data_IF_612906873130
#
_entry.id   IF_612906873130
#
_cell.length_a   1.000
_cell.length_b   1.000
_cell.length_c   1.000
_cell.angle_alpha   90.00
_cell.angle_beta   90.00
_cell.angle_gamma   90.00
#
_symmetry.space_group_name_H-M   'P 1'
#
loop_
_entity.id
_entity.type
_entity.pdbx_description
1 polymer ?
#
# COMPACT_ATOMS: atom_id res chain seq x y z
N UNK A 1 -6.91 8.50 -9.25
CA UNK A 1 -6.90 7.77 -9.99
C UNK A 1 -5.51 7.13 -10.69
N UNK A 2 -4.91 8.58 -11.91
CA UNK A 2 -3.93 8.26 -12.27
C UNK A 2 -2.50 7.94 -11.51
N UNK A 3 -2.78 9.04 -10.11
CA UNK A 3 -1.36 8.83 -9.58
C UNK A 3 -1.36 7.89 -9.03
N UNK A 4 -2.25 7.31 -8.34
CA UNK A 4 -2.23 5.52 -7.80
C UNK A 4 -1.60 4.18 -8.70
N UNK A 5 -1.62 4.89 -9.89
CA UNK A 5 -1.90 3.47 -10.73
C UNK A 5 0.45 3.51 -10.66
N UNK A 6 0.58 5.17 -10.58
CA UNK A 6 1.95 4.72 -11.46
C UNK A 6 3.07 4.75 -9.78
N UNK A 7 2.17 4.71 -9.06
CA UNK A 7 3.16 4.86 -7.37
C UNK A 7 3.13 3.48 -7.09
N UNK A 8 1.75 2.51 -7.19
CA UNK A 8 2.09 0.91 -7.40
C UNK A 8 2.89 0.77 -8.07
N UNK A 9 2.84 0.44 -9.33
CA UNK A 9 3.84 0.16 -10.19
C UNK A 9 5.32 0.83 -10.14
N UNK A 10 5.47 1.86 -9.21
CA UNK A 10 7.14 1.79 -8.62
C UNK A 10 7.47 1.48 -6.96
N UNK A 11 6.25 1.13 -6.18
CA UNK A 11 6.55 -0.08 -4.77
C UNK A 11 6.01 -1.49 -5.42
N UNK A 12 5.85 -1.72 -6.55
CA UNK A 12 5.35 -3.04 -6.27
C UNK A 12 4.35 -3.60 -5.98
N UNK A 13 4.65 -5.14 -5.23
CA UNK A 13 4.01 -6.03 -4.76
C UNK A 13 3.34 -4.57 -3.20
N UNK A 14 4.29 -4.07 -2.44
CA UNK A 14 3.98 -2.47 -1.55
C UNK A 14 3.39 -1.78 -1.77
N UNK A 15 2.49 -1.74 -3.32
CA UNK A 15 1.44 -1.15 -3.26
C UNK A 15 -0.15 -1.70 -2.72
N UNK A 16 -0.40 -2.95 -2.32
CA UNK A 16 -0.92 -3.59 -1.97
C UNK A 16 -1.31 -3.28 -0.48
N UNK A 17 -0.35 -2.61 0.35
CA UNK A 17 -0.69 -2.09 1.96
C UNK A 17 -1.40 -0.96 1.84
N UNK A 18 -1.86 -0.16 0.75
CA UNK A 18 -2.88 0.40 0.83
C UNK A 18 -4.75 0.45 0.41
N UNK A 19 -4.92 0.02 1.82
CA UNK A 19 -6.04 -0.63 1.68
C UNK A 19 -7.32 0.91 1.75
N UNK A 20 -8.01 0.63 0.63
CA UNK A 20 -9.49 1.49 0.97
C UNK A 20 -10.25 1.24 1.66
N UNK A 21 -10.82 2.05 2.87
CA UNK A 21 -11.68 1.59 3.26
C UNK A 21 -12.79 2.70 3.13
N UNK A 22 -14.11 2.13 2.95
CA UNK A 22 -15.25 3.10 2.35
C UNK A 22 -15.86 3.45 3.19
N UNK A 23 -15.80 5.20 2.87
CA UNK A 23 -16.08 5.81 4.10
C UNK A 23 -15.95 6.55 5.01
N UNK A 24 -14.45 6.04 5.37
CA UNK A 24 -13.25 6.45 6.19
C UNK A 24 -12.41 7.15 5.42
N UNK A 25 -11.64 6.39 4.30
CA UNK A 25 -10.06 6.47 3.53
C UNK A 25 -9.43 5.61 3.02
N UNK A 26 -8.31 6.02 3.39
CA UNK A 26 -7.43 4.93 3.08
C UNK A 26 -6.45 4.83 4.12
N UNK A 27 -5.95 3.11 4.50
CA UNK A 27 -5.09 2.88 5.56
C UNK A 27 -4.08 2.41 4.78
N UNK A 28 -2.85 3.02 5.46
CA UNK A 28 -1.48 1.83 5.00
C UNK A 28 -1.42 0.88 5.97
N UNK A 29 -1.18 -0.19 5.99
CA UNK A 29 -0.81 -1.45 6.55
C UNK A 29 0.04 -1.99 6.01
N UNK A 30 1.83 -1.58 6.36
CA UNK A 30 2.76 -2.31 6.04
C UNK A 30 2.55 -3.75 7.05
N UNK A 31 2.75 -4.76 5.98
CA UNK A 31 3.01 -5.86 6.91
C UNK A 31 4.83 -5.76 6.72
N UNK A 32 5.49 -5.43 7.91
CA UNK A 32 6.99 -5.30 8.30
C UNK A 32 7.33 -6.62 8.60
N UNK A 33 7.61 -7.16 7.50
CA UNK A 33 8.34 -8.51 7.60
C UNK A 33 10.17 -7.81 7.43
N UNK A 34 10.58 -7.40 8.59
CA UNK A 34 11.28 -7.30 8.49
C UNK A 34 12.02 -8.98 9.47
N UNK A 35 12.94 -9.57 8.80
CA UNK A 35 13.40 -10.70 8.73
C UNK A 35 14.67 -9.71 10.24
N UNK A 36 14.37 -9.68 11.45
CA UNK A 36 14.77 -9.70 12.53
C UNK A 36 14.97 -10.88 13.56
N UNK A 37 16.13 -11.58 12.67
CA UNK A 37 16.37 -12.95 13.51
C UNK A 37 17.69 -13.31 13.18
#
# INVERSE_FOLDING_TARGET
>A
DTHVKKLRAKIGEKGDYIKTIWGMGYKFEAEENGSDK
#
